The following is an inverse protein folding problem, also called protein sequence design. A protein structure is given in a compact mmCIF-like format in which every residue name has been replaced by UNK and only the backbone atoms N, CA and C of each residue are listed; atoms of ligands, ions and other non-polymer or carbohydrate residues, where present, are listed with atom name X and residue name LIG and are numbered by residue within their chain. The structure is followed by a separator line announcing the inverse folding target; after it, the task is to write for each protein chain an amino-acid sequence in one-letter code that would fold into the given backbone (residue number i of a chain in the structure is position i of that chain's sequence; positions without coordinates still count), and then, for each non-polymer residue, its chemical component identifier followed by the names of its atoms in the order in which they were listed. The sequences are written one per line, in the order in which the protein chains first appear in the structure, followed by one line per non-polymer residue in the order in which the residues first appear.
data_IF_971928440309
#
_entry.id   IF_971928440309
#
_cell.length_a   1.000
_cell.length_b   1.000
_cell.length_c   1.000
_cell.angle_alpha   90.00
_cell.angle_beta   90.00
_cell.angle_gamma   90.00
#
_symmetry.space_group_name_H-M   'P 1'
#
loop_
_entity.id
_entity.type
_entity.pdbx_description
1 polymer ?
#
# COMPACT_ATOMS: atom_id res chain seq x y z
N UNK A 1 7.65 14.09 -8.01
CA UNK A 1 8.11 15.83 -8.55
C UNK A 1 9.47 16.16 -8.18
N UNK A 2 10.27 15.39 -7.08
CA UNK A 2 11.98 16.30 -7.33
C UNK A 2 12.78 15.98 -8.01
N UNK A 3 12.51 14.59 -8.92
CA UNK A 3 13.47 14.22 -9.68
C UNK A 3 12.96 14.89 -11.21
N UNK A 4 12.06 15.33 -11.45
CA UNK A 4 11.40 16.14 -12.54
C UNK A 4 11.96 17.71 -12.26
N UNK A 5 12.07 18.22 -11.22
CA UNK A 5 12.55 19.67 -10.84
C UNK A 5 14.29 19.15 -10.71
N UNK A 6 14.74 18.40 -10.53
CA UNK A 6 16.34 18.18 -10.63
C UNK A 6 16.99 17.84 -11.90
N UNK A 7 16.08 16.92 -12.88
CA UNK A 7 16.38 16.75 -14.38
C UNK A 7 16.38 17.76 -15.36
N UNK A 8 15.82 19.43 -14.62
CA UNK A 8 16.07 20.62 -14.96
C UNK A 8 17.16 21.56 -14.75
N UNK A 9 17.89 20.76 -14.63
CA UNK A 9 19.44 21.25 -14.18
C UNK A 9 20.52 20.75 -14.81
N UNK A 10 21.14 21.71 -15.81
CA UNK A 10 21.72 21.67 -16.84
C UNK A 10 23.24 20.00 -16.83
N UNK A 11 23.27 19.68 -15.68
CA UNK A 11 24.09 18.35 -15.05
C UNK A 11 23.52 17.33 -15.34
N UNK A 12 24.01 16.65 -16.30
CA UNK A 12 23.71 15.38 -16.59
C UNK A 12 24.15 14.25 -15.94
N UNK A 13 25.01 14.39 -15.16
CA UNK A 13 25.48 13.40 -13.69
C UNK A 13 24.39 13.18 -12.68
N UNK A 14 23.70 14.70 -12.71
CA UNK A 14 22.47 14.47 -11.02
C UNK A 14 21.75 13.92 -11.97
N UNK A 15 20.98 14.49 -13.01
CA UNK A 15 19.81 13.49 -13.53
C UNK A 15 20.00 11.80 -13.84
N UNK A 16 21.01 11.53 -14.04
CA UNK A 16 21.19 10.23 -13.85
C UNK A 16 21.15 9.51 -12.66
N UNK A 17 21.74 10.02 -11.61
CA UNK A 17 21.55 9.80 -9.96
C UNK A 17 19.64 9.90 -9.62
N UNK A 18 19.50 11.00 -10.34
CA UNK A 18 17.99 10.72 -9.57
C UNK A 18 17.09 10.10 -10.50
N UNK A 19 17.71 9.65 -11.44
CA UNK A 19 16.82 8.44 -11.98
C UNK A 19 16.74 7.44 -11.39
N UNK A 20 18.25 6.63 -10.95
CA UNK A 20 18.65 5.79 -10.74
C UNK A 20 18.15 5.60 -8.97
N UNK A 21 17.86 6.61 -8.21
CA UNK A 21 17.00 6.97 -6.87
C UNK A 21 15.71 6.42 -6.99
N UNK A 22 14.94 7.03 -8.13
CA UNK A 22 13.63 6.42 -8.21
C UNK A 22 13.33 5.27 -8.01
N UNK A 23 14.38 4.31 -9.46
CA UNK A 23 13.87 3.24 -9.30
C UNK A 23 14.65 1.74 -8.13
N UNK A 24 15.37 2.59 -7.27
CA UNK A 24 15.41 2.16 -6.20
C UNK A 24 14.13 2.21 -5.63
N UNK A 25 13.47 3.46 -5.08
CA UNK A 25 12.51 3.77 -4.31
C UNK A 25 11.08 2.91 -4.65
N UNK A 26 11.00 2.80 -6.10
CA UNK A 26 10.16 1.66 -7.26
C UNK A 26 10.78 0.27 -6.04
N UNK A 27 11.38 -0.33 -6.12
CA UNK A 27 11.91 -1.31 -5.97
C UNK A 27 11.96 -1.88 -4.57
N UNK A 28 11.90 -0.52 -3.72
CA UNK A 28 11.37 -1.08 -2.50
C UNK A 28 9.86 -0.95 -2.48
N UNK A 29 9.23 -0.29 -2.88
CA UNK A 29 7.64 -0.58 -2.87
C UNK A 29 7.05 -1.64 -3.33
N UNK A 30 7.92 -2.35 -4.92
CA UNK A 30 7.17 -3.75 -4.86
C UNK A 30 7.67 -4.88 -3.92
N UNK A 31 8.65 -4.50 -2.96
CA UNK A 31 9.04 -5.71 -1.85
C UNK A 31 8.19 -5.64 -0.87
N UNK A 32 7.92 -3.89 -0.62
CA UNK A 32 6.76 -4.12 0.42
C UNK A 32 5.37 -4.57 0.00
N UNK A 33 5.30 -4.42 -1.10
CA UNK A 33 4.00 -4.62 -2.13
C UNK A 33 3.96 -6.60 -1.72
N UNK A 34 4.74 -7.29 -2.12
CA UNK A 34 4.96 -8.56 -2.06
C UNK A 34 5.22 -8.92 -0.56
N UNK A 35 5.74 -8.56 0.38
CA UNK A 35 5.38 -8.49 1.91
C UNK A 35 4.26 -8.62 2.56
N UNK A 36 3.41 -7.51 1.97
CA UNK A 36 2.47 -7.12 2.50
C UNK A 36 1.34 -8.29 2.04
N UNK A 37 1.12 -8.89 0.90
CA UNK A 37 0.86 -9.57 0.17
C UNK A 37 0.99 -10.92 1.09
N UNK A 38 2.09 -11.21 1.60
CA UNK A 38 2.53 -12.46 2.23
C UNK A 38 1.89 -12.20 3.74
N UNK A 39 1.87 -11.19 4.04
CA UNK A 39 1.13 -11.02 5.54
C UNK A 39 0.09 -11.27 5.81
N UNK A 40 -0.64 -10.58 4.22
CA UNK A 40 -2.24 -11.27 4.31
C UNK A 40 -2.81 -12.37 4.51
N UNK A 41 -2.07 -13.34 3.46
CA UNK A 41 -2.40 -14.11 3.07
C UNK A 41 -2.06 -15.34 4.62
N UNK A 42 -0.86 -15.28 5.28
CA UNK A 42 -0.77 -16.03 6.72
C UNK A 42 -1.35 -15.73 7.82
N UNK A 43 -2.04 -14.24 8.04
CA UNK A 43 -3.26 -14.10 8.93
C UNK A 43 -4.58 -14.30 8.58
N UNK A 44 -4.53 -14.48 7.04
CA UNK A 44 -5.74 -15.13 6.99
C UNK A 44 -5.82 -16.81 7.03
N UNK A 45 -4.89 -17.30 6.63
CA UNK A 45 -4.84 -18.73 6.80
C UNK A 45 -5.23 -19.44 8.48
N UNK A 46 -4.02 -18.47 9.23
CA UNK A 46 -4.25 -18.62 11.09
C UNK A 46 -6.02 -18.96 11.46
N UNK A 47 -6.99 -18.04 10.39
CA UNK A 47 -8.15 -17.24 10.84
C UNK A 47 -8.98 -18.10 10.32
N UNK A 48 -9.06 -18.23 9.16
CA UNK A 48 -9.97 -18.61 8.70
C UNK A 48 -9.06 -20.39 7.82
N UNK A 49 -8.94 -21.60 8.12
CA UNK A 49 -8.00 -22.82 7.54
C UNK A 49 -8.62 -23.49 6.60
N UNK A 50 -9.61 -23.25 5.69
CA UNK A 50 -10.55 -23.97 4.44
C UNK A 50 -11.06 -22.43 3.19
N UNK A 51 -10.63 -21.44 3.49
CA UNK A 51 -11.03 -21.05 2.49
C UNK A 51 -10.28 -20.54 1.00
N UNK A 52 -10.44 -20.36 -0.23
CA UNK A 52 -9.87 -20.26 -0.76
C UNK A 52 -8.93 -18.42 -0.80
N UNK A 53 -7.78 -18.92 -1.06
CA UNK A 53 -7.05 -17.54 -0.59
C UNK A 53 -6.73 -16.59 -2.04
N UNK A 54 -6.75 -16.89 -3.52
CA UNK A 54 -7.02 -16.67 -4.36
C UNK A 54 -7.84 -14.92 -4.31
N UNK A 55 -6.77 -14.48 -4.52
CA UNK A 55 -7.16 -12.99 -5.17
C UNK A 55 -7.66 -11.66 -3.57
N UNK A 56 -7.11 -12.20 -2.42
CA UNK A 56 -6.67 -11.67 -1.02
C UNK A 56 -5.57 -10.61 -0.90
N UNK A 57 -4.92 -11.05 -1.62
CA UNK A 57 -3.86 -10.34 -1.45
C UNK A 57 -4.22 -8.81 -2.33
N UNK A 58 -4.96 -9.43 -3.25
CA UNK A 58 -4.95 -8.32 -4.72
C UNK A 58 -6.11 -6.98 -3.45
N UNK A 59 -7.43 -7.95 -3.33
CA UNK A 59 -8.38 -7.33 -2.26
C UNK A 59 -7.91 -6.66 -1.14
N UNK A 60 -7.22 -7.34 0.22
CA UNK A 60 -6.69 -6.90 0.99
C UNK A 60 -5.58 -5.13 0.63
N UNK A 61 -4.88 -5.83 -0.29
CA UNK A 61 -3.99 -4.22 -1.07
C UNK A 61 -4.99 -3.15 -1.41
N UNK A 62 -6.18 -2.82 -2.33
CA UNK A 62 -7.19 -2.35 -2.75
C UNK A 62 -7.39 -1.77 -0.87
N UNK A 63 -8.42 -2.41 -0.33
CA UNK A 63 -9.15 -2.59 1.00
C UNK A 63 -7.95 -1.66 2.15
N UNK A 64 -6.94 -2.05 1.85
CA UNK A 64 -5.73 -1.27 2.67
C UNK A 64 -5.28 0.55 2.51
N UNK A 65 -5.35 0.45 0.97
CA UNK A 65 -5.17 1.81 0.44
C UNK A 65 -6.59 2.84 0.37
N UNK A 66 -7.66 2.08 0.61
CA UNK A 66 -8.72 2.98 0.95
C UNK A 66 -8.60 3.71 2.40
N UNK A 67 -9.02 5.06 2.64
CA UNK A 67 -8.82 5.42 3.75
C UNK A 67 -10.10 5.34 4.23
N UNK A 68 -9.65 4.66 5.87
CA UNK A 68 -11.21 5.19 6.67
C UNK A 68 -12.37 5.53 6.75
N UNK A 69 -12.08 7.08 6.07
CA UNK A 69 -12.75 7.68 6.72
C UNK A 69 -13.79 8.06 5.14
N UNK A 70 -13.33 7.24 3.80
CA UNK A 70 -13.80 7.41 2.30
C UNK A 70 -14.92 6.51 2.13
N UNK A 71 -14.99 5.50 3.33
CA UNK A 71 -16.00 4.20 4.04
C UNK A 71 -17.42 4.34 3.59
N UNK A 72 -18.28 4.20 2.89
CA UNK A 72 -19.79 4.63 3.69
C UNK A 72 -20.65 3.02 3.65
N UNK A 73 -21.57 2.98 4.15
CA UNK A 73 -21.64 4.50 4.97
C UNK A 73 -20.65 4.52 6.22
N UNK A 74 -20.96 5.93 6.55
CA UNK A 74 -19.66 6.07 8.15
C UNK A 74 -20.05 5.16 8.85
N UNK A 75 -19.92 4.62 9.60
CA UNK A 75 -20.02 3.85 11.28
C UNK A 75 -21.14 5.20 11.87
N UNK A 76 -22.43 4.25 12.13
CA UNK A 76 -23.56 5.31 12.50
C UNK A 76 -23.14 5.40 14.12
N UNK A 77 -22.41 4.51 14.45
CA UNK A 77 -22.30 4.70 16.15
C UNK A 77 -20.60 4.71 16.58
N UNK A 78 -20.55 6.06 17.41
CA UNK A 78 -18.88 6.26 17.87
C UNK A 78 -18.50 5.61 19.12
N UNK A 79 -17.40 5.07 18.98
CA UNK A 79 -16.67 4.36 19.86
C UNK A 79 -17.28 4.98 21.60
N UNK A 80 -17.92 4.36 22.15
CA UNK A 80 -18.30 4.49 23.55
C UNK A 80 -20.18 4.79 23.70
N UNK A 81 -20.67 4.48 22.35
CA UNK A 81 -22.41 4.97 22.71
C UNK A 81 -23.09 3.47 22.84
N UNK A 82 -23.28 3.30 24.37
CA UNK A 82 -23.97 2.20 24.96
C UNK A 82 -25.19 1.79 24.58
N UNK A 83 -26.27 2.71 23.98
CA UNK A 83 -27.63 2.66 23.65
C UNK A 83 -27.85 1.83 22.20
N UNK A 84 -27.81 0.14 22.26
CA UNK A 84 -28.83 -0.80 21.51
C UNK A 84 -29.66 -0.96 22.51
#
# INVERSE_FOLDING_TARGET
FVVLVVSMTRNQTIAILSILGMYIIMFIAIIDGWFLGRRIKRKVAEKFPNENTKGLALYGFLRSTQMRRMRAPKPVVKRGDKNF
#
